data_IF_025198887069
#
_entry.id   IF_025198887069
#
_cell.length_a   1.000
_cell.length_b   1.000
_cell.length_c   1.000
_cell.angle_alpha   90.00
_cell.angle_beta   90.00
_cell.angle_gamma   90.00
#
_symmetry.space_group_name_H-M   'P 1'
#
loop_
_entity.id
_entity.type
_entity.pdbx_description
1 polymer ?
#
# COMPACT_ATOMS: atom_id res chain seq x y z
N UNK A 1 -11.76 9.99 12.96
CA UNK A 1 -11.44 10.43 12.24
C UNK A 1 -11.11 12.01 12.01
N UNK A 2 -9.32 11.75 12.26
CA UNK A 2 -8.81 12.93 11.51
C UNK A 2 -8.95 13.17 9.79
N UNK A 3 -8.72 14.29 10.13
CA UNK A 3 -8.32 14.95 8.03
C UNK A 3 -7.56 15.10 8.29
N UNK A 4 -6.95 14.66 7.19
CA UNK A 4 -5.37 15.15 6.65
C UNK A 4 -5.60 15.83 4.59
N UNK A 5 -4.76 15.81 4.40
CA UNK A 5 -4.05 16.94 3.34
C UNK A 5 -2.38 16.36 3.14
N UNK A 6 -2.39 15.71 2.02
CA UNK A 6 -1.25 15.35 1.68
C UNK A 6 -0.83 15.21 0.35
N UNK A 7 0.18 15.29 -0.13
CA UNK A 7 0.57 15.51 -1.38
C UNK A 7 1.27 14.33 -2.14
N UNK A 8 0.40 12.92 -2.47
CA UNK A 8 0.81 11.80 -2.96
C UNK A 8 1.29 12.16 -4.75
N UNK A 9 2.41 12.22 -5.32
CA UNK A 9 3.09 12.35 -6.32
C UNK A 9 2.95 13.49 -7.69
N UNK A 10 2.64 14.57 -6.46
CA UNK A 10 2.32 15.77 -7.39
C UNK A 10 0.45 16.27 -7.09
N UNK A 11 -0.16 15.46 -6.52
CA UNK A 11 -1.26 15.56 -6.33
C UNK A 11 -1.80 15.61 -4.66
N UNK A 12 -2.82 17.05 -4.24
CA UNK A 12 -3.21 17.35 -3.46
C UNK A 12 -4.40 16.01 -3.00
N UNK A 13 -4.60 15.40 -1.95
CA UNK A 13 -5.64 14.84 -1.50
C UNK A 13 -5.85 15.25 -0.10
N UNK A 14 -7.21 15.52 0.31
CA UNK A 14 -7.67 15.72 1.07
C UNK A 14 -8.87 14.47 1.46
N UNK A 15 -8.61 13.98 2.70
CA UNK A 15 -9.26 12.63 3.47
C UNK A 15 -9.77 12.63 4.81
N UNK A 16 -10.67 11.91 5.16
CA UNK A 16 -10.45 11.07 6.58
C UNK A 16 -10.46 10.02 6.75
N UNK A 17 -9.73 9.58 7.77
CA UNK A 17 -9.32 8.33 8.46
C UNK A 17 -9.06 8.45 9.91
N UNK A 18 -9.03 6.57 10.37
CA UNK A 18 -8.99 6.65 12.25
C UNK A 18 -7.29 5.75 12.12
N UNK A 19 -6.28 5.81 11.04
CA UNK A 19 -5.16 6.45 10.99
C UNK A 19 -4.99 7.09 11.81
N UNK A 20 -3.34 6.77 12.15
CA UNK A 20 -2.45 8.10 13.01
C UNK A 20 -1.90 9.05 11.80
N UNK A 21 -0.83 9.75 12.20
CA UNK A 21 -0.24 10.71 10.88
C UNK A 21 0.93 10.00 11.16
N UNK A 22 1.68 8.83 11.78
CA UNK A 22 2.64 8.47 11.39
C UNK A 22 2.08 7.03 10.03
N UNK A 23 1.12 6.48 10.72
CA UNK A 23 1.03 5.52 9.32
C UNK A 23 0.64 6.49 7.89
N UNK A 24 -0.04 7.57 8.48
CA UNK A 24 -0.67 8.30 6.82
C UNK A 24 0.90 8.50 6.35
N UNK A 25 1.80 9.05 6.81
CA UNK A 25 3.41 9.31 6.47
C UNK A 25 3.84 8.30 5.92
N UNK A 26 4.07 6.94 6.61
CA UNK A 26 4.61 6.24 6.06
C UNK A 26 4.10 5.32 4.50
N UNK A 27 2.40 5.24 4.77
CA UNK A 27 1.57 5.18 3.01
C UNK A 27 2.14 6.24 2.33
N UNK A 28 2.14 7.46 2.63
CA UNK A 28 2.87 8.42 1.31
C UNK A 28 3.82 7.99 0.61
N UNK A 29 5.35 8.18 2.29
CA UNK A 29 6.62 7.53 1.41
C UNK A 29 6.36 6.26 0.57
N UNK A 30 5.48 5.41 0.91
CA UNK A 30 5.94 4.19 0.15
C UNK A 30 5.25 4.35 -1.26
N UNK A 31 3.96 5.09 -1.57
CA UNK A 31 3.81 5.47 -2.79
C UNK A 31 4.48 6.34 -3.56
N UNK A 32 4.79 7.54 -2.92
CA UNK A 32 5.65 8.17 -3.87
C UNK A 32 7.22 7.10 -4.20
N UNK A 33 7.90 6.22 -3.56
CA UNK A 33 9.12 5.18 -3.85
C UNK A 33 8.48 4.26 -5.02
N UNK A 34 7.35 3.67 -4.73
CA UNK A 34 6.91 2.86 -6.09
C UNK A 34 6.23 3.66 -7.26
N UNK A 35 5.91 4.65 -6.94
CA UNK A 35 5.62 5.37 -8.49
C UNK A 35 6.94 6.04 -9.01
N UNK A 36 8.16 6.41 -8.31
CA UNK A 36 9.27 6.54 -8.75
C UNK A 36 9.63 5.27 -9.58
N UNK A 37 10.16 4.18 -8.90
CA UNK A 37 10.21 2.96 -9.29
C UNK A 37 9.94 2.47 -10.55
N UNK A 38 8.29 3.04 -10.99
CA UNK A 38 7.10 2.39 -11.88
C UNK A 38 7.58 3.54 -13.11
N UNK A 39 7.95 4.87 -12.73
CA UNK A 39 7.99 5.85 -13.73
C UNK A 39 9.75 5.69 -14.43
N UNK A 40 10.56 4.96 -13.67
CA UNK A 40 12.08 4.61 -14.22
C UNK A 40 11.71 3.83 -15.42
N UNK A 41 10.81 2.93 -15.47
CA UNK A 41 10.63 2.18 -16.80
C UNK A 41 10.63 2.66 -18.00
N UNK A 42 10.65 3.61 -18.01
CA UNK A 42 11.36 4.34 -19.40
C UNK A 42 10.40 4.03 -20.85
N UNK A 43 8.90 3.85 -20.89
CA UNK A 43 7.71 3.96 -21.79
C UNK A 43 6.64 4.49 -21.51
N UNK A 44 6.49 5.84 -22.53
CA UNK A 44 5.51 6.34 -22.06
C UNK A 44 4.39 5.89 -21.50
N UNK A 45 3.87 6.09 -20.85
CA UNK A 45 2.99 5.57 -19.86
C UNK A 45 2.26 6.78 -19.27
N UNK A 46 0.99 7.02 -19.68
CA UNK A 46 0.40 8.48 -18.92
C UNK A 46 0.69 8.52 -17.26
N UNK A 47 0.37 9.38 -16.69
CA UNK A 47 0.47 9.37 -15.25
C UNK A 47 -0.64 8.43 -14.92
N UNK A 48 -2.01 8.76 -15.13
CA UNK A 48 -3.85 8.27 -15.22
C UNK A 48 -2.73 6.08 -15.04
N UNK A 49 -2.44 5.57 -16.02
CA UNK A 49 -1.60 4.69 -16.35
C UNK A 49 -1.11 4.22 -14.73
N UNK A 50 -0.03 4.77 -14.76
CA UNK A 50 1.28 4.66 -13.58
C UNK A 50 0.65 4.36 -12.46
N UNK A 51 -0.55 5.83 -12.18
CA UNK A 51 -1.00 5.61 -11.23
C UNK A 51 -2.25 3.72 -11.11
N UNK A 52 -3.18 3.82 -12.08
CA UNK A 52 -4.02 2.23 -11.96
C UNK A 52 -2.85 1.23 -11.68
N UNK A 53 -1.53 1.20 -12.40
CA UNK A 53 -0.40 0.03 -12.26
C UNK A 53 -0.11 0.21 -10.91
N UNK A 54 -0.15 1.08 -9.80
CA UNK A 54 0.56 1.50 -8.84
C UNK A 54 -0.76 1.10 -7.59
N UNK A 55 -2.27 1.43 -8.19
CA UNK A 55 -2.65 0.77 -7.57
C UNK A 55 -3.51 -0.81 -7.51
N UNK A 56 -3.12 -1.44 -8.73
CA UNK A 56 -3.19 -2.61 -8.88
C UNK A 56 -1.84 -3.30 -7.76
N UNK A 57 -0.84 -2.93 -8.32
CA UNK A 57 0.45 -3.02 -7.33
C UNK A 57 -0.12 -3.59 -5.76
N UNK A 58 -0.46 -2.42 -5.12
CA UNK A 58 -0.47 -2.19 -3.76
C UNK A 58 -2.20 -3.20 -3.21
N UNK A 59 -2.73 -3.23 -4.20
CA UNK A 59 -3.87 -4.44 -4.17
C UNK A 59 -3.65 -5.72 -4.14
N UNK A 60 -2.66 -6.29 -4.74
CA UNK A 60 -1.80 -7.85 -4.99
C UNK A 60 -0.91 -7.74 -3.34
N UNK A 61 0.03 -6.47 -3.12
CA UNK A 61 0.55 -6.60 -2.55
C UNK A 61 -0.30 -6.77 -0.80
N UNK A 62 -1.58 -6.07 -0.54
CA UNK A 62 -2.50 -6.73 0.21
C UNK A 62 -2.66 -7.75 -0.08
N UNK A 63 -3.41 -8.16 -0.54
CA UNK A 63 -3.89 -9.77 -1.06
C UNK A 63 -3.19 -10.67 -0.88
N UNK A 64 -1.66 -10.39 -0.76
CA UNK A 64 -0.61 -11.66 -0.74
C UNK A 64 -0.39 -11.28 0.90
N UNK A 65 0.09 -10.22 1.50
CA UNK A 65 0.57 -10.05 2.98
C UNK A 65 -0.80 -10.86 3.74
N UNK A 66 -2.28 -10.51 3.24
CA UNK A 66 -3.31 -10.95 3.51
C UNK A 66 -3.03 -12.85 3.96
N UNK A 67 -3.33 -13.39 2.55
CA UNK A 67 -2.88 -14.64 2.50
C UNK A 67 -1.74 -15.43 3.29
N UNK A 68 -0.44 -14.77 3.49
CA UNK A 68 0.95 -14.99 4.34
C UNK A 68 0.21 -15.00 5.52
N UNK A 69 -0.38 -13.54 6.47
CA UNK A 69 -0.72 -14.11 8.29
C UNK A 69 -1.85 -15.03 7.88
N UNK A 70 -2.63 -15.33 7.28
CA UNK A 70 -3.49 -16.35 7.78
C UNK A 70 -2.96 -18.02 7.55
N UNK A 71 -1.88 -18.34 6.47
CA UNK A 71 -0.95 -19.27 6.72
C UNK A 71 0.00 -18.80 7.93
N UNK A 72 0.49 -18.38 8.78
CA UNK A 72 1.11 -17.86 9.74
C UNK A 72 -0.14 -18.59 10.92
N UNK A 73 -1.03 -17.70 11.15
CA UNK A 73 -1.89 -18.34 11.92
C UNK A 73 -2.40 -19.93 11.83
N UNK A 74 -2.65 -20.30 10.72
CA UNK A 74 -2.78 -21.72 10.83
C UNK A 74 -1.67 -22.64 10.97
N UNK A 75 -0.77 -22.14 10.86
CA UNK A 75 0.40 -22.91 11.22
C UNK A 75 0.67 -22.71 13.31
N UNK A 76 0.42 -21.06 13.64
CA UNK A 76 0.69 -21.41 14.93
C UNK A 76 -0.67 -22.25 15.78
N UNK A 77 -1.87 -22.21 15.23
CA UNK A 77 -2.57 -23.43 16.04
C UNK A 77 -2.80 -24.69 15.42
N UNK A 78 -1.96 -25.18 14.84
CA UNK A 78 -1.19 -26.70 14.43
C UNK A 78 0.09 -26.67 15.65
N UNK A 79 0.59 -26.09 15.59
CA UNK A 79 1.75 -26.24 16.90
C UNK A 79 1.18 -26.29 18.08
N UNK A 80 -0.42 -25.24 18.48
CA UNK A 80 -0.84 -25.34 20.11
C UNK A 80 -1.49 -26.70 19.65
N UNK A 81 -2.13 -26.85 18.95
CA UNK A 81 -2.59 -28.63 19.18
C UNK A 81 -1.88 -29.35 19.68
N UNK A 82 -0.75 -29.37 19.04
CA UNK A 82 0.15 -30.47 18.61
C UNK A 82 1.03 -30.71 20.29
N UNK A 83 0.57 -30.07 21.36
CA UNK A 83 0.75 -29.96 22.44
C UNK A 83 -0.05 -30.71 23.64
#
# INVERSE_FOLDING_TARGET
>A
MPSYTITVNGLEISFKTDADGSRIQAAQALLEERFAELSKGGRYISREKLLSLLALGMADDYLETRRKLAGLEARMQELLERR
#
